data_IF_114606831445
#
_entry.id   IF_114606831445
#
_cell.length_a   1.000
_cell.length_b   1.000
_cell.length_c   1.000
_cell.angle_alpha   90.00
_cell.angle_beta   90.00
_cell.angle_gamma   90.00
#
_symmetry.space_group_name_H-M   'P 1'
#
loop_
_entity.id
_entity.type
_entity.pdbx_description
1 polymer ?
#
# COMPACT_ATOMS: atom_id res chain seq x y z
N UNK A 1 5.16 32.62 -10.67
CA UNK A 1 5.20 32.22 -8.91
C UNK A 1 4.21 31.33 -8.34
N UNK A 2 3.79 30.47 -8.77
CA UNK A 2 2.35 29.70 -8.66
C UNK A 2 3.14 28.07 -8.40
N UNK A 3 4.26 27.96 -7.93
CA UNK A 3 4.71 26.65 -7.59
C UNK A 3 5.43 26.03 -6.28
N UNK A 4 5.79 27.26 -5.72
CA UNK A 4 6.37 27.29 -4.45
C UNK A 4 5.52 27.15 -3.06
N UNK A 5 4.16 27.18 -3.44
CA UNK A 5 3.10 27.35 -2.53
C UNK A 5 2.25 25.57 -2.19
N UNK A 6 2.79 25.07 -3.55
CA UNK A 6 2.71 23.83 -3.77
C UNK A 6 3.65 22.98 -2.44
N UNK A 7 4.64 22.55 -2.54
CA UNK A 7 5.66 22.15 -1.39
C UNK A 7 5.24 22.80 -0.04
N UNK A 8 4.36 23.74 0.21
CA UNK A 8 4.26 24.16 1.44
C UNK A 8 3.55 23.39 2.22
N UNK A 9 2.18 23.02 1.25
CA UNK A 9 1.44 22.02 1.85
C UNK A 9 1.10 20.33 2.50
N UNK A 10 2.49 20.15 1.66
CA UNK A 10 3.42 18.51 2.32
C UNK A 10 3.58 18.83 3.42
N UNK A 11 4.20 19.87 3.98
CA UNK A 11 5.00 19.56 5.49
C UNK A 11 3.73 19.82 6.47
N UNK A 12 2.27 19.62 6.35
CA UNK A 12 1.62 19.83 7.51
C UNK A 12 1.59 18.45 8.63
N UNK A 13 1.27 18.19 9.88
CA UNK A 13 2.10 16.98 10.48
C UNK A 13 0.60 16.12 10.16
N UNK A 14 0.67 15.23 10.30
CA UNK A 14 -0.28 14.30 10.26
C UNK A 14 -1.18 13.70 10.83
N UNK A 15 -1.56 14.42 11.73
CA UNK A 15 -2.33 14.04 12.75
C UNK A 15 -3.70 14.78 12.74
N UNK A 16 -4.05 15.58 12.09
CA UNK A 16 -5.66 16.31 12.16
C UNK A 16 -6.11 16.03 11.46
N UNK A 17 -6.11 15.08 10.02
CA UNK A 17 -6.97 14.44 8.81
C UNK A 17 -7.70 13.71 9.68
N UNK A 18 -7.00 12.27 9.89
CA UNK A 18 -7.89 10.91 10.30
C UNK A 18 -8.97 11.32 11.32
N UNK A 19 -8.77 12.25 12.32
CA UNK A 19 -10.13 11.89 13.81
C UNK A 19 -11.45 12.48 12.26
N UNK A 20 -10.93 13.32 11.57
CA UNK A 20 -12.58 13.94 11.32
C UNK A 20 -13.12 12.44 10.55
N UNK A 21 -12.12 11.53 9.73
CA UNK A 21 -12.45 10.75 8.91
C UNK A 21 -13.19 9.01 9.72
N UNK A 22 -12.87 9.17 10.77
CA UNK A 22 -13.48 8.33 11.83
C UNK A 22 -14.55 9.07 12.67
N UNK A 23 -14.82 10.25 12.85
CA UNK A 23 -15.70 10.67 13.09
C UNK A 23 -16.91 10.75 12.40
N UNK A 24 -16.69 11.11 11.16
CA UNK A 24 -17.61 11.08 9.82
C UNK A 24 -18.11 9.57 9.83
N UNK A 25 -18.06 8.75 10.19
CA UNK A 25 -18.06 6.79 10.01
C UNK A 25 -19.49 6.68 10.79
N UNK A 26 -19.59 7.50 11.54
CA UNK A 26 -21.13 6.92 12.34
C UNK A 26 -22.46 7.42 11.50
N UNK A 27 -22.45 6.97 10.16
CA UNK A 27 -23.79 7.56 9.15
C UNK A 27 -24.06 6.83 8.03
N UNK A 28 -25.04 6.16 7.94
CA UNK A 28 -25.85 5.13 6.81
C UNK A 28 -25.29 6.08 5.20
N UNK A 29 -24.42 6.72 4.60
CA UNK A 29 -24.00 7.41 3.90
C UNK A 29 -22.50 7.51 3.36
N UNK A 30 -21.79 6.82 4.05
CA UNK A 30 -20.53 6.17 4.16
C UNK A 30 -19.70 6.05 2.54
N UNK A 31 -20.78 5.12 2.11
CA UNK A 31 -20.16 4.88 0.48
C UNK A 31 -20.50 5.90 -0.64
N UNK A 32 -21.44 7.00 -0.08
CA UNK A 32 -22.13 8.12 -1.02
C UNK A 32 -21.07 9.07 -0.75
N UNK A 33 -20.66 9.63 -0.19
CA UNK A 33 -19.53 10.33 0.80
C UNK A 33 -18.16 9.89 0.34
N UNK A 34 -17.53 8.49 0.08
CA UNK A 34 -16.54 8.20 -0.50
C UNK A 34 -16.06 7.99 -1.64
N UNK A 35 -17.65 7.76 -2.38
CA UNK A 35 -17.50 8.40 -4.27
C UNK A 35 -17.13 9.74 -4.29
N UNK A 36 -18.49 10.05 -3.54
CA UNK A 36 -18.23 11.50 -3.91
C UNK A 36 -16.49 12.58 -3.64
N UNK A 37 -16.43 12.13 -2.57
CA UNK A 37 -14.98 11.96 -2.18
C UNK A 37 -13.44 11.58 -3.64
N UNK A 38 -14.18 10.52 -3.84
CA UNK A 38 -13.15 9.96 -5.15
C UNK A 38 -13.23 10.87 -6.50
N UNK A 39 -14.56 11.18 -6.40
CA UNK A 39 -14.48 11.87 -8.01
C UNK A 39 -14.56 13.42 -7.51
N UNK A 40 -14.05 14.08 -6.69
CA UNK A 40 -14.07 15.27 -6.62
C UNK A 40 -12.58 15.58 -5.64
N UNK A 41 -11.68 14.39 -5.84
CA UNK A 41 -10.14 14.66 -5.43
C UNK A 41 -9.54 15.01 -6.70
N UNK A 42 -8.36 16.26 -6.13
CA UNK A 42 -7.97 17.06 -7.38
C UNK A 42 -6.87 16.52 -8.32
N UNK A 43 -6.71 16.90 -9.64
CA UNK A 43 -6.17 16.20 -10.43
C UNK A 43 -4.84 16.60 -10.04
N UNK A 44 -3.90 15.32 -9.65
CA UNK A 44 -2.42 15.56 -9.43
C UNK A 44 -1.81 15.59 -10.50
N UNK A 45 -0.87 16.41 -11.11
CA UNK A 45 0.03 16.96 -11.93
C UNK A 45 1.57 16.05 -11.26
N UNK A 46 1.20 14.58 -11.47
CA UNK A 46 1.84 13.68 -11.13
C UNK A 46 2.21 12.44 -12.22
N UNK A 47 3.27 12.02 -12.38
CA UNK A 47 3.70 10.62 -13.36
C UNK A 47 3.02 9.11 -12.49
N UNK A 48 1.54 8.69 -12.83
CA UNK A 48 1.78 7.37 -12.63
C UNK A 48 2.32 6.29 -12.44
N UNK A 49 2.89 5.50 -11.78
CA UNK A 49 3.59 4.03 -11.87
C UNK A 49 2.80 3.17 -12.90
N UNK A 50 3.21 2.68 -13.98
CA UNK A 50 2.90 1.38 -14.50
C UNK A 50 2.49 0.07 -13.60
N UNK A 51 2.02 -0.72 -14.54
CA UNK A 51 1.91 -2.39 -14.16
C UNK A 51 3.49 -2.52 -13.62
N UNK A 52 4.48 -2.85 -14.68
CA UNK A 52 5.78 -3.01 -14.55
C UNK A 52 6.93 -2.85 -13.68
N UNK A 53 6.94 -1.20 -13.05
CA UNK A 53 7.65 -1.27 -12.19
C UNK A 53 6.98 -1.46 -11.01
N UNK A 54 5.71 -1.58 -10.40
CA UNK A 54 4.81 -2.04 -9.73
C UNK A 54 5.54 -3.47 -9.23
N UNK A 55 5.18 -4.17 -10.20
CA UNK A 55 5.54 -5.33 -10.17
C UNK A 55 6.78 -6.28 -9.86
N UNK A 56 7.83 -5.14 -10.48
CA UNK A 56 9.04 -5.33 -10.24
C UNK A 56 9.74 -4.82 -8.67
N UNK A 57 9.25 -3.63 -8.21
CA UNK A 57 9.41 -3.41 -6.69
C UNK A 57 9.00 -4.35 -6.15
N UNK A 58 7.86 -5.02 -5.93
CA UNK A 58 7.41 -5.67 -5.52
C UNK A 58 7.64 -7.41 -5.42
N UNK A 59 8.33 -7.44 -6.57
CA UNK A 59 9.52 -8.51 -6.46
C UNK A 59 10.87 -8.36 -5.64
N UNK A 60 11.48 -7.22 -5.52
CA UNK A 60 12.75 -6.80 -4.63
C UNK A 60 12.08 -6.78 -3.48
N UNK A 61 10.58 -6.35 -3.16
CA UNK A 61 10.22 -6.65 -1.60
C UNK A 61 10.17 -7.88 -1.30
N UNK A 62 9.30 -8.89 -1.83
CA UNK A 62 9.46 -10.27 -1.19
C UNK A 62 11.02 -10.76 -1.22
N UNK A 63 11.89 -10.60 -2.36
CA UNK A 63 13.44 -10.78 -2.40
C UNK A 63 13.69 -10.57 -0.61
N UNK A 64 13.47 -9.24 -0.29
CA UNK A 64 14.15 -8.42 0.56
C UNK A 64 13.40 -9.29 2.06
N UNK A 65 12.01 -9.57 2.04
CA UNK A 65 11.65 -9.90 3.42
C UNK A 65 11.71 -11.71 3.36
N UNK A 66 11.76 -12.59 2.07
CA UNK A 66 11.64 -14.09 2.46
C UNK A 66 12.80 -14.70 3.13
N UNK A 67 13.86 -13.96 1.85
CA UNK A 67 15.26 -14.42 1.79
C UNK A 67 15.81 -14.43 3.56
N UNK A 68 15.42 -13.44 4.61
CA UNK A 68 16.24 -13.76 5.29
C UNK A 68 14.93 -14.35 6.61
N UNK A 69 13.41 -14.19 6.04
CA UNK A 69 12.45 -15.29 6.88
C UNK A 69 13.26 -16.75 6.23
N UNK A 70 13.74 -17.18 5.71
CA UNK A 70 14.04 -18.44 5.46
C UNK A 70 15.28 -18.60 5.65
N UNK A 71 16.04 -17.73 5.85
CA UNK A 71 17.32 -18.41 6.77
C UNK A 71 16.79 -18.47 8.56
N UNK A 72 16.44 -17.63 8.99
CA UNK A 72 15.91 -17.25 10.47
C UNK A 72 15.29 -18.88 10.54
N UNK A 73 14.32 -19.50 9.71
CA UNK A 73 13.37 -20.19 9.64
C UNK A 73 14.19 -21.52 10.28
N UNK A 74 15.07 -21.49 9.15
CA UNK A 74 16.01 -22.99 8.92
C UNK A 74 16.87 -23.11 10.02
N UNK A 75 17.71 -21.60 10.49
CA UNK A 75 18.08 -21.54 11.69
C UNK A 75 17.76 -22.43 12.87
N UNK A 76 16.29 -21.60 13.15
CA UNK A 76 15.82 -21.96 14.32
C UNK A 76 14.97 -23.42 14.29
N UNK A 77 14.54 -23.73 13.69
CA UNK A 77 13.70 -25.17 13.02
C UNK A 77 14.11 -26.45 12.85
N UNK A 78 15.80 -25.89 12.33
CA UNK A 78 16.56 -27.33 12.06
C UNK A 78 16.25 -28.92 12.52
N UNK A 79 15.27 -28.45 13.40
CA UNK A 79 14.65 -30.04 14.50
C UNK A 79 13.47 -30.68 14.33
N UNK A 80 12.26 -29.73 13.78
CA UNK A 80 10.97 -29.78 13.95
C UNK A 80 10.09 -30.00 12.57
N UNK A 81 10.88 -30.45 11.66
CA UNK A 81 10.18 -30.43 10.13
C UNK A 81 9.11 -31.05 9.86
N UNK A 82 8.68 -32.20 10.91
CA UNK A 82 7.53 -33.13 10.28
C UNK A 82 6.06 -32.82 10.87
N UNK A 83 5.64 -31.68 11.70
CA UNK A 83 4.73 -31.44 12.49
C UNK A 83 3.79 -30.07 11.12
N UNK A 84 2.59 -30.63 10.86
CA UNK A 84 1.64 -30.21 9.66
C UNK A 84 1.45 -28.76 10.20
N UNK A 85 1.10 -28.16 11.91
CA UNK A 85 0.80 -27.37 12.76
C UNK A 85 1.41 -26.35 12.11
N UNK A 86 3.27 -26.67 11.82
CA UNK A 86 4.19 -25.41 12.19
C UNK A 86 3.98 -25.17 10.60
N UNK A 87 3.87 -25.68 9.71
CA UNK A 87 3.31 -25.28 8.15
C UNK A 87 2.41 -24.32 8.24
N UNK A 88 1.15 -24.25 8.99
CA UNK A 88 0.33 -23.62 9.26
C UNK A 88 0.94 -22.18 9.60
N UNK A 89 1.52 -22.19 10.82
CA UNK A 89 2.21 -21.00 11.37
C UNK A 89 3.71 -20.15 10.40
N UNK A 90 3.49 -20.97 9.86
CA UNK A 90 4.94 -20.13 8.74
C UNK A 90 3.60 -20.05 7.64
N UNK A 91 3.15 -20.01 7.06
CA UNK A 91 2.02 -19.81 6.17
C UNK A 91 1.64 -17.90 7.17
N UNK A 92 0.97 -18.12 8.44
CA UNK A 92 0.93 -16.72 9.35
C UNK A 92 1.66 -16.04 9.47
N UNK A 93 2.81 -16.09 10.04
CA UNK A 93 4.50 -15.42 10.03
C UNK A 93 4.81 -14.92 8.98
N UNK A 94 4.58 -15.27 7.66
CA UNK A 94 5.10 -14.46 6.32
C UNK A 94 3.73 -13.52 6.07
N UNK A 95 2.59 -13.94 6.05
CA UNK A 95 1.85 -13.03 5.82
C UNK A 95 1.81 -11.50 6.77
N UNK A 96 1.88 -11.75 8.16
CA UNK A 96 1.68 -11.14 9.16
C UNK A 96 3.11 -10.27 9.17
N UNK A 97 4.41 -10.91 8.87
CA UNK A 97 5.49 -9.71 8.58
C UNK A 97 5.79 -8.94 6.70
N UNK A 98 4.82 -9.50 6.10
CA UNK A 98 4.82 -9.09 4.62
C UNK A 98 3.93 -7.69 5.13
N UNK A 99 2.08 -7.80 5.58
CA UNK A 99 1.65 -6.79 6.24
C UNK A 99 2.20 -5.71 6.91
N UNK A 100 3.08 -5.92 7.90
CA UNK A 100 3.69 -5.18 8.99
C UNK A 100 4.92 -4.40 7.57
N UNK A 101 5.64 -5.37 7.34
CA UNK A 101 7.03 -4.24 6.36
C UNK A 101 6.32 -3.43 5.66
N UNK A 102 5.16 -3.60 4.78
CA UNK A 102 4.60 -2.86 3.74
C UNK A 102 4.12 -1.88 4.60
N UNK A 103 3.00 -1.95 5.53
CA UNK A 103 2.58 -0.90 6.47
C UNK A 103 3.43 0.43 7.23
N UNK A 104 4.41 -0.51 7.91
CA UNK A 104 5.76 1.03 8.15
C UNK A 104 5.99 1.36 7.23
N UNK A 105 6.77 0.75 6.21
CA UNK A 105 7.28 1.95 4.97
C UNK A 105 6.96 2.51 4.60
N UNK A 106 5.30 2.34 4.15
CA UNK A 106 4.55 3.13 2.98
C UNK A 106 4.09 4.53 3.88
N UNK A 107 4.28 4.03 5.41
CA UNK A 107 3.17 5.47 5.99
C UNK A 107 4.61 6.31 6.49
N UNK A 108 5.98 5.22 6.14
CA UNK A 108 7.34 5.96 6.51
C UNK A 108 7.27 7.56 6.25
N UNK A 109 8.21 8.49 6.37
CA UNK A 109 8.78 9.50 5.39
C UNK A 109 8.88 9.57 3.98
N UNK A 110 9.22 8.00 3.96
CA UNK A 110 10.09 7.65 2.56
C UNK A 110 8.43 7.74 1.51
N UNK A 111 7.24 7.13 1.83
CA UNK A 111 6.23 6.32 1.69
C UNK A 111 6.41 5.96 0.62
N UNK A 112 7.37 4.81 0.78
CA UNK A 112 7.69 3.49 0.09
C UNK A 112 8.48 2.64 0.58
N UNK A 113 7.98 1.46 0.31
CA UNK A 113 9.16 -0.08 0.60
C UNK A 113 10.41 0.36 -0.07
N UNK A 114 10.74 -0.87 0.18
CA UNK A 114 12.74 -0.75 0.09
C UNK A 114 12.61 -1.04 -1.43
N UNK A 115 11.60 -2.09 -2.38
CA UNK A 115 11.96 -2.20 -3.72
C UNK A 115 11.17 -0.96 -4.36
N UNK A 116 10.24 -0.52 -3.75
CA UNK A 116 9.27 0.96 -3.92
C UNK A 116 10.59 2.05 -4.56
N UNK A 117 11.51 2.52 -3.06
CA UNK A 117 12.26 3.60 -3.51
C UNK A 117 13.07 3.16 -4.42
N UNK A 118 14.17 2.03 -4.69
CA UNK A 118 14.80 2.05 -5.64
C UNK A 118 14.39 1.92 -6.81
N UNK A 119 13.17 2.24 -7.04
CA UNK A 119 12.37 2.31 -8.82
C UNK A 119 11.76 3.33 -8.79
N UNK A 120 12.04 4.09 -7.55
CA UNK A 120 11.29 5.67 -7.45
C UNK A 120 9.93 5.85 -7.63
N UNK A 121 9.36 5.07 -6.26
CA UNK A 121 7.61 5.10 -6.54
C UNK A 121 7.84 5.37 -5.33
N UNK A 122 5.96 6.15 -5.12
CA UNK A 122 5.90 6.55 -3.72
C UNK A 122 4.45 5.99 -3.63
N UNK A 123 3.98 5.69 -2.60
CA UNK A 123 2.29 5.61 -2.30
C UNK A 123 1.64 7.09 -1.42
N UNK A 124 1.00 7.60 -2.14
CA UNK A 124 -0.08 8.62 -1.67
C UNK A 124 -1.26 8.72 -1.75
N UNK A 125 -1.96 9.58 -0.65
CA UNK A 125 -3.66 9.58 -0.91
C UNK A 125 -4.30 10.50 -1.91
N UNK A 126 -5.22 10.14 -1.91
CA UNK A 126 -6.17 11.07 -2.68
C UNK A 126 -5.49 12.76 -3.27
N UNK A 127 -5.33 13.27 -2.15
CA UNK A 127 -4.62 14.51 -1.76
C UNK A 127 -3.03 14.77 -2.21
N UNK A 128 -2.60 13.82 -2.36
CA UNK A 128 -0.89 13.72 -2.14
C UNK A 128 -0.11 14.00 -1.01
N UNK A 129 -0.81 13.27 0.12
CA UNK A 129 -0.34 13.34 2.02
C UNK A 129 0.18 12.16 1.51
N UNK A 130 0.38 11.52 2.79
CA UNK A 130 0.91 10.63 3.30
C UNK A 130 -0.06 9.82 3.50
N UNK A 131 0.01 8.11 3.51
CA UNK A 131 -1.71 7.33 3.76
C UNK A 131 -1.22 6.99 5.62
N UNK A 132 -1.86 6.91 6.33
CA UNK A 132 -2.02 6.88 7.66
C UNK A 132 -1.87 5.34 7.20
N UNK A 133 -1.23 4.48 8.93
CA UNK A 133 -0.71 3.20 9.08
C UNK A 133 -2.05 2.22 8.87
N UNK A 134 -3.49 2.51 9.12
CA UNK A 134 -4.61 1.95 8.81
C UNK A 134 -4.94 1.81 7.46
N UNK A 135 -4.91 2.64 6.67
CA UNK A 135 -5.51 2.68 4.91
C UNK A 135 -4.39 1.89 4.40
N UNK A 136 -2.71 2.03 4.90
CA UNK A 136 -1.85 0.88 4.42
C UNK A 136 -2.16 -0.17 5.07
N UNK A 137 -2.69 -0.33 5.94
CA UNK A 137 -2.89 -2.19 6.30
C UNK A 137 -4.30 -2.45 5.71
N UNK A 138 -5.02 -1.56 5.52
CA UNK A 138 -6.47 -1.93 4.77
C UNK A 138 -5.88 -2.52 3.64
N UNK A 139 -5.14 -1.48 2.87
CA UNK A 139 -4.18 -1.54 1.42
C UNK A 139 -3.65 -3.24 0.84
N UNK A 140 -2.89 -3.67 2.27
CA UNK A 140 -2.05 -5.03 1.94
C UNK A 140 -3.46 -5.92 2.25
N UNK A 141 -4.22 -5.80 3.04
CA UNK A 141 -5.39 -7.04 3.00
C UNK A 141 -6.38 -7.37 1.48
N UNK A 142 -6.41 -5.71 1.40
CA UNK A 142 -7.18 -5.67 -0.24
C UNK A 142 -6.42 -6.15 -1.39
N UNK A 143 -5.09 -6.02 -1.28
CA UNK A 143 -4.77 -6.33 -2.53
C UNK A 143 -4.01 -8.42 -2.10
N UNK A 144 -4.41 -8.79 -1.11
CA UNK A 144 -4.14 -10.30 -1.46
C UNK A 144 -5.59 -10.37 -2.17
N UNK A 145 -6.65 -10.01 -1.14
CA UNK A 145 -8.16 -10.56 -1.95
C UNK A 145 -8.09 -9.86 -3.62
N UNK A 146 -7.29 -8.73 -3.93
CA UNK A 146 -7.37 -8.25 -5.34
C UNK A 146 -6.38 -9.34 -6.28
N UNK A 147 -5.49 -10.15 -5.83
CA UNK A 147 -4.76 -11.39 -6.40
C UNK A 147 -5.71 -12.62 -6.40
N UNK A 148 -6.81 -13.36 -5.76
CA UNK A 148 -7.79 -13.60 -5.73
C UNK A 148 -8.14 -14.39 -7.11
N UNK A 149 -9.18 -13.97 -7.65
CA UNK A 149 -9.93 -13.45 -8.80
C UNK A 149 -8.83 -13.51 -10.00
N UNK A 150 -7.27 -14.51 -10.15
CA UNK A 150 -6.49 -14.75 -11.42
C UNK A 150 -5.88 -13.09 -11.38
N UNK A 151 -5.59 -12.30 -10.37
CA UNK A 151 -4.79 -11.41 -10.74
C UNK A 151 -5.23 -10.08 -11.34
N UNK A 152 -7.22 -10.04 -11.89
CA UNK A 152 -8.08 -8.74 -12.36
C UNK A 152 -7.49 -7.68 -12.05
N UNK A 153 -7.71 -7.98 -10.82
CA UNK A 153 -7.08 -6.62 -9.89
C UNK A 153 -6.23 -5.76 -9.97
N UNK A 154 -5.26 -6.47 -10.17
CA UNK A 154 -3.85 -5.94 -10.73
C UNK A 154 -3.85 -5.58 -12.08
N UNK A 155 -4.39 -6.36 -12.91
CA UNK A 155 -4.73 -6.23 -14.13
C UNK A 155 -5.50 -5.05 -14.36
N UNK A 156 -6.44 -4.11 -13.72
CA UNK A 156 -6.98 -3.20 -14.25
C UNK A 156 -6.17 -1.90 -13.72
N UNK A 157 -5.24 -1.82 -13.51
CA UNK A 157 -3.79 -1.07 -13.72
C UNK A 157 -3.57 -0.27 -14.89
N UNK A 158 -3.90 -1.45 -16.20
CA UNK A 158 -3.53 -0.93 -17.72
C UNK A 158 -4.67 -0.39 -18.09
N UNK A 159 -5.87 -0.43 -17.68
CA UNK A 159 -7.08 -0.03 -18.25
C UNK A 159 -7.23 1.61 -17.00
N UNK A 160 -6.98 1.53 -16.35
CA UNK A 160 -7.54 2.85 -15.11
C UNK A 160 -6.55 4.41 -15.88
N UNK A 161 -7.10 5.16 -16.18
CA UNK A 161 -6.00 6.26 -16.24
C UNK A 161 -5.07 6.55 -15.49
N UNK A 162 -5.34 6.79 -13.80
CA UNK A 162 -4.93 6.60 -13.32
C UNK A 162 -4.13 5.70 -12.91
N UNK A 163 -3.88 4.89 -13.98
CA UNK A 163 -2.84 3.51 -12.90
C UNK A 163 -2.89 3.11 -11.80
N UNK A 164 -4.78 2.95 -11.09
CA UNK A 164 -4.81 2.23 -10.35
C UNK A 164 -5.12 0.77 -9.88
N UNK A 165 -4.85 0.18 -9.10
CA UNK A 165 -5.02 -1.53 -8.83
C UNK A 165 -6.59 -1.29 -7.85
N UNK A 166 -7.36 -2.18 -7.55
CA UNK A 166 -8.61 -2.47 -7.57
C UNK A 166 -8.34 -2.70 -5.54
N UNK A 167 -7.50 -2.51 -5.46
CA UNK A 167 -6.72 -2.18 -3.24
C UNK A 167 -6.55 -0.80 -3.80
N UNK A 168 -5.96 -0.16 -4.43
CA UNK A 168 -5.34 1.74 -4.37
C UNK A 168 -6.92 2.11 -4.59
N UNK A 169 -7.89 1.60 -5.44
CA UNK A 169 -9.24 2.71 -5.35
C UNK A 169 -10.07 1.99 -4.20
N UNK A 170 -9.98 1.07 -3.73
CA UNK A 170 -10.64 0.57 -2.15
C UNK A 170 -10.22 1.78 -1.08
N UNK A 171 -8.94 1.97 -1.20
CA UNK A 171 -8.62 2.71 -0.31
C UNK A 171 -8.28 4.42 -0.50
N UNK A 172 -8.23 4.35 -1.57
CA UNK A 172 -7.78 5.77 -2.28
C UNK A 172 -6.53 6.24 -2.31
N UNK A 173 -5.98 5.33 -2.97
CA UNK A 173 -4.68 5.23 -2.79
C UNK A 173 -3.81 5.81 -4.33
N UNK A 174 -2.67 5.95 -4.76
CA UNK A 174 -2.35 6.56 -5.66
C UNK A 174 -0.97 6.03 -5.48
N UNK A 175 0.17 5.08 -6.77
CA UNK A 175 1.19 4.90 -6.61
C UNK A 175 1.72 5.81 -7.88
N UNK A 176 3.06 6.96 -7.56
CA UNK A 176 3.35 7.88 -8.19
C UNK A 176 5.13 7.82 -8.79
N UNK A 177 5.71 8.31 -9.85
CA UNK A 177 7.17 8.54 -10.07
C UNK A 177 7.58 9.55 -9.00
N UNK A 178 8.60 9.24 -8.28
CA UNK A 178 9.18 10.34 -7.09
C UNK A 178 10.09 11.19 -8.14
#
# INVERSE_FOLDING_TARGET
MKSKNYIRQISTPFFVEDRDVLGQLKGKNVLHRFKHKLRNAPDLKVTYAGLGKRTIAELIDLTIVFIPLLILETFLFKFNRTNNDFNTYRFFIVIITWIFYNSVFETSAYQATVGKMILKLKVIGLYGKRISVLRSFFRCITAIISILPIGLGIWYITTDPKKRAWHDLIVGTYVIKS
#
